data_IF_849592256836
#
_entry.id   IF_849592256836
#
_cell.length_a   1.000
_cell.length_b   1.000
_cell.length_c   1.000
_cell.angle_alpha   90.00
_cell.angle_beta   90.00
_cell.angle_gamma   90.00
#
_symmetry.space_group_name_H-M   'P 1'
#
loop_
_entity.id
_entity.type
_entity.pdbx_description
1 polymer ?
#
# COMPACT_ATOMS: atom_id res chain seq x y z
N UNK A 1 -10.60 10.24 14.21
CA UNK A 1 -9.66 10.68 13.00
C UNK A 1 -9.19 8.94 12.88
N UNK A 2 -8.71 8.21 13.33
CA UNK A 2 -8.34 6.93 13.38
C UNK A 2 -9.35 5.79 12.80
N UNK A 3 -10.71 5.88 13.47
CA UNK A 3 -11.38 4.91 12.76
C UNK A 3 -12.08 5.34 11.74
N UNK A 4 -11.94 6.46 11.25
CA UNK A 4 -12.66 6.95 9.86
C UNK A 4 -11.51 6.92 9.07
N UNK A 5 -10.03 7.09 9.24
CA UNK A 5 -8.91 6.68 8.37
C UNK A 5 -9.30 4.73 7.82
N UNK A 6 -9.29 4.65 8.78
CA UNK A 6 -9.14 2.72 8.88
C UNK A 6 -10.01 2.48 8.21
N UNK A 7 -11.46 2.93 8.31
CA UNK A 7 -12.85 2.74 7.59
C UNK A 7 -12.59 2.96 6.43
N UNK A 8 -12.61 4.01 5.60
CA UNK A 8 -12.05 4.38 4.33
C UNK A 8 -11.23 3.31 3.69
N UNK A 9 -10.11 3.45 4.64
CA UNK A 9 -8.92 2.43 4.19
C UNK A 9 -9.22 1.14 3.49
N UNK A 10 -10.02 0.51 4.49
CA UNK A 10 -10.56 -0.51 4.71
C UNK A 10 -11.85 -0.85 3.35
N UNK A 11 -12.03 0.05 2.99
CA UNK A 11 -13.40 0.56 2.14
C UNK A 11 -13.07 0.20 0.73
N UNK A 12 -11.90 1.24 0.34
CA UNK A 12 -11.06 1.16 -0.77
C UNK A 12 -9.99 -0.11 -0.75
N UNK A 13 -9.81 -0.63 -0.10
CA UNK A 13 -8.61 -1.93 -0.35
C UNK A 13 -9.13 -3.16 -1.01
N UNK A 14 -8.53 -3.31 -1.62
CA UNK A 14 -8.66 -4.33 -3.10
C UNK A 14 -8.65 -5.39 -2.18
N UNK A 15 -9.35 -7.00 -2.62
CA UNK A 15 -8.93 -7.94 -2.34
C UNK A 15 -7.83 -8.41 -3.09
N UNK A 16 -6.78 -8.14 -2.30
CA UNK A 16 -5.21 -8.48 -2.70
C UNK A 16 -4.84 -10.14 -2.51
N UNK A 17 -5.81 -10.89 -1.48
CA UNK A 17 -5.64 -11.97 -1.08
C UNK A 17 -6.25 -12.79 -2.97
N UNK A 18 -6.92 -12.39 -2.95
CA UNK A 18 -7.68 -12.99 -4.04
C UNK A 18 -6.72 -12.07 -6.02
N UNK A 19 -6.49 -11.27 -5.71
CA UNK A 19 -5.60 -10.88 -6.86
C UNK A 19 -4.17 -12.04 -6.67
N UNK A 20 -3.43 -12.54 -5.92
CA UNK A 20 -2.32 -12.99 -5.52
C UNK A 20 -2.45 -14.47 -5.74
N UNK A 21 -4.02 -14.88 -5.36
CA UNK A 21 -3.64 -16.39 -5.48
C UNK A 21 -4.71 -16.92 -7.34
N UNK A 22 -4.87 -15.45 -7.50
CA UNK A 22 -5.20 -15.47 -9.04
C UNK A 22 -3.46 -15.63 -9.83
N UNK A 23 -2.80 -14.86 -9.28
CA UNK A 23 -1.34 -14.76 -9.98
C UNK A 23 -0.61 -16.11 -9.57
N UNK A 24 -0.84 -16.55 -9.15
CA UNK A 24 -0.32 -18.10 -8.50
C UNK A 24 -0.82 -19.30 -9.69
N UNK A 25 -2.03 -18.80 -9.66
CA UNK A 25 -3.06 -20.07 -10.53
C UNK A 25 -2.47 -19.68 -11.95
N UNK A 26 -2.55 -18.32 -12.21
CA UNK A 26 -1.75 -18.58 -13.92
C UNK A 26 -0.08 -18.26 -13.91
N UNK A 27 0.25 -18.07 -13.21
CA UNK A 27 1.85 -18.54 -13.17
C UNK A 27 1.73 -20.23 -12.86
N UNK A 28 1.17 -20.51 -12.44
CA UNK A 28 1.39 -22.29 -12.47
C UNK A 28 1.12 -22.22 -13.91
N UNK A 29 -0.19 -22.32 -14.13
CA UNK A 29 -0.55 -23.11 -15.81
C UNK A 29 0.37 -22.77 -16.50
N UNK A 30 1.15 -21.02 -16.25
CA UNK A 30 2.25 -20.89 -17.57
C UNK A 30 3.11 -21.83 -17.07
N UNK A 31 3.69 -22.44 -15.98
CA UNK A 31 4.43 -23.14 -15.34
C UNK A 31 4.64 -24.67 -16.10
N UNK A 32 3.67 -25.03 -16.04
CA UNK A 32 2.81 -26.16 -16.79
C UNK A 32 3.05 -26.55 -18.47
N UNK A 33 2.28 -25.74 -18.61
CA UNK A 33 2.64 -25.45 -20.39
C UNK A 33 4.59 -25.94 -20.74
N UNK A 34 5.34 -24.98 -20.27
CA UNK A 34 5.98 -24.85 -20.66
C UNK A 34 6.88 -26.40 -19.80
N UNK A 35 6.61 -26.66 -18.78
CA UNK A 35 6.89 -28.45 -18.65
C UNK A 35 6.72 -29.26 -19.39
N UNK A 36 5.12 -29.09 -19.66
CA UNK A 36 4.95 -29.81 -20.74
C UNK A 36 5.24 -30.25 -22.27
N UNK A 37 5.45 -28.83 -22.60
CA UNK A 37 6.49 -28.51 -24.28
C UNK A 37 7.93 -29.16 -23.56
N UNK A 38 8.56 -29.14 -22.56
CA UNK A 38 9.97 -29.93 -22.18
C UNK A 38 9.86 -31.47 -22.39
N UNK A 39 9.15 -31.90 -21.93
CA UNK A 39 8.87 -33.18 -21.76
C UNK A 39 8.17 -33.96 -23.08
N UNK A 40 7.48 -33.13 -24.27
CA UNK A 40 7.16 -33.94 -25.48
C UNK A 40 7.58 -32.87 -26.65
N UNK A 41 9.05 -32.47 -26.20
CA UNK A 41 9.65 -31.37 -27.09
C UNK A 41 9.89 -32.04 -28.45
N UNK A 42 10.42 -33.47 -28.34
CA UNK A 42 10.83 -34.44 -29.45
C UNK A 42 9.19 -34.65 -30.37
N UNK A 43 8.12 -34.81 -29.61
CA UNK A 43 7.17 -35.05 -30.57
C UNK A 43 6.48 -33.55 -31.77
N UNK A 44 6.47 -32.96 -30.67
CA UNK A 44 6.43 -31.39 -31.19
C UNK A 44 7.08 -31.04 -32.56
N UNK A 45 8.47 -31.44 -32.42
CA UNK A 45 9.50 -31.11 -33.39
C UNK A 45 9.09 -32.21 -34.73
N UNK A 46 9.14 -33.57 -34.69
CA UNK A 46 8.91 -34.31 -35.11
C UNK A 46 7.71 -33.90 -35.79
N UNK A 47 6.43 -34.08 -35.35
CA UNK A 47 4.92 -33.19 -36.18
C UNK A 47 5.00 -32.14 -36.30
N UNK A 48 5.49 -30.73 -36.74
CA UNK A 48 5.66 -29.57 -37.01
C UNK A 48 5.37 -28.61 -36.19
N UNK A 49 4.83 -28.98 -34.83
CA UNK A 49 3.67 -28.58 -34.31
C UNK A 49 4.14 -27.19 -33.40
N UNK A 50 5.77 -26.80 -33.65
CA UNK A 50 6.30 -25.66 -32.98
C UNK A 50 5.44 -24.36 -32.80
N UNK A 51 4.43 -23.75 -34.02
CA UNK A 51 3.81 -22.67 -34.08
C UNK A 51 2.42 -22.87 -33.17
N UNK A 52 1.69 -23.95 -32.98
CA UNK A 52 0.63 -24.28 -32.34
C UNK A 52 1.28 -24.26 -30.78
N UNK A 53 2.36 -25.06 -30.20
CA UNK A 53 2.63 -24.87 -29.14
C UNK A 53 3.14 -22.88 -28.73
N UNK A 54 4.09 -22.46 -29.35
CA UNK A 54 3.94 -21.24 -29.06
C UNK A 54 2.78 -20.36 -29.04
N UNK A 55 2.19 -20.38 -30.30
CA UNK A 55 0.72 -19.93 -29.39
C UNK A 55 -0.09 -19.67 -28.63
N UNK A 56 -0.13 -21.46 -28.25
CA UNK A 56 -0.81 -21.95 -26.63
C UNK A 56 0.37 -21.11 -25.64
N UNK A 57 1.21 -21.39 -25.67
CA UNK A 57 2.27 -20.52 -24.16
C UNK A 57 2.19 -18.93 -24.35
N UNK A 58 2.20 -18.42 -25.95
CA UNK A 58 1.74 -16.74 -25.52
C UNK A 58 0.47 -16.40 -24.93
N UNK A 59 -0.59 -16.99 -25.39
CA UNK A 59 -2.02 -17.21 -24.87
C UNK A 59 -1.52 -16.85 -23.36
N UNK A 60 -1.12 -17.76 -23.05
CA UNK A 60 -0.90 -18.10 -21.35
C UNK A 60 -0.42 -17.00 -20.72
N UNK A 61 0.87 -16.68 -21.54
CA UNK A 61 1.80 -15.25 -20.97
C UNK A 61 0.99 -14.07 -21.02
N UNK A 62 0.12 -14.15 -22.04
CA UNK A 62 -0.49 -12.71 -21.97
C UNK A 62 -1.40 -12.64 -20.93
N UNK A 63 -2.42 -13.18 -20.57
CA UNK A 63 -3.23 -13.51 -19.64
C UNK A 63 -2.44 -13.32 -18.64
N UNK A 64 -1.61 -13.81 -17.94
CA UNK A 64 -0.58 -13.58 -16.89
C UNK A 64 -0.04 -12.10 -16.69
N UNK A 65 0.09 -11.53 -18.15
CA UNK A 65 0.92 -10.05 -18.20
C UNK A 65 -0.30 -9.63 -17.70
N UNK A 66 -1.56 -9.87 -18.52
CA UNK A 66 -2.93 -8.61 -18.17
C UNK A 66 -3.02 -8.35 -16.74
N UNK A 67 -3.38 -9.79 -16.03
CA UNK A 67 -3.73 -10.43 -14.50
C UNK A 67 -2.91 -9.01 -14.02
N UNK A 68 -1.22 -9.53 -14.23
CA UNK A 68 -0.33 -8.35 -13.58
C UNK A 68 -0.08 -6.86 -13.57
N UNK A 69 -0.93 -6.74 -15.06
CA UNK A 69 -0.99 -5.22 -15.21
C UNK A 69 -1.76 -4.58 -14.55
N UNK A 70 -3.09 -5.35 -14.09
CA UNK A 70 -4.26 -5.12 -12.83
C UNK A 70 -4.07 -4.93 -11.92
N UNK A 71 -2.88 -6.00 -11.55
CA UNK A 71 -2.75 -6.05 -9.93
C UNK A 71 -1.67 -4.73 -9.72
N UNK A 72 -0.75 -4.38 -10.57
CA UNK A 72 -0.13 -3.36 -10.41
C UNK A 72 -0.98 -2.00 -10.48
N UNK A 73 -2.02 -1.79 -11.18
CA UNK A 73 -2.89 -0.68 -11.40
C UNK A 73 -3.46 -0.80 -9.91
N UNK A 74 -4.00 -1.50 -9.63
CA UNK A 74 -4.61 -1.88 -8.54
C UNK A 74 -3.38 -1.39 -6.83
N UNK A 75 -2.54 -1.80 -6.97
CA UNK A 75 -1.41 -1.34 -6.25
C UNK A 75 -1.31 -0.04 -6.05
N UNK A 76 -1.09 0.51 -7.68
CA UNK A 76 -0.32 1.94 -7.86
C UNK A 76 -1.63 2.77 -6.94
N UNK A 77 -2.66 2.46 -7.48
CA UNK A 77 -4.35 3.24 -7.20
C UNK A 77 -4.23 3.55 -5.70
N UNK A 78 -4.12 2.76 -4.99
CA UNK A 78 -4.07 2.36 -3.70
C UNK A 78 -3.27 3.23 -3.07
N UNK A 79 -2.07 2.57 -2.81
CA UNK A 79 -1.04 3.23 -2.56
C UNK A 79 -0.96 4.88 -2.82
N UNK A 80 -1.35 5.22 -3.85
CA UNK A 80 -1.26 6.82 -3.46
C UNK A 80 -2.61 7.22 -3.54
N UNK A 81 -3.94 6.88 -2.82
CA UNK A 81 -4.78 7.01 -2.27
C UNK A 81 -4.55 6.69 -0.52
N UNK A 82 -3.93 6.06 -0.11
CA UNK A 82 -3.03 5.45 0.92
C UNK A 82 -1.89 6.58 1.64
N UNK A 83 -1.56 7.26 0.49
CA UNK A 83 -0.31 8.04 1.08
C UNK A 83 -0.76 9.74 1.08
N UNK A 84 -1.96 10.01 0.15
CA UNK A 84 -2.85 11.10 0.36
C UNK A 84 -3.00 11.27 1.51
N UNK A 85 -3.97 10.05 2.04
CA UNK A 85 -4.66 10.04 3.57
C UNK A 85 -3.68 10.67 4.44
N UNK A 86 -2.49 9.60 4.28
CA UNK A 86 -1.17 9.52 5.74
C UNK A 86 -0.64 11.12 5.57
N UNK A 87 -0.07 11.65 4.61
CA UNK A 87 0.63 13.08 4.70
C UNK A 87 0.23 14.07 4.84
N UNK A 88 -1.36 13.84 4.06
CA UNK A 88 -1.72 15.28 3.58
C UNK A 88 -2.84 15.73 4.56
N UNK A 89 -3.63 14.50 4.72
CA UNK A 89 -4.34 14.65 5.89
C UNK A 89 -4.17 14.38 7.44
N UNK A 90 -3.35 13.91 7.56
CA UNK A 90 -2.79 13.90 8.80
C UNK A 90 -1.54 14.95 9.22
N UNK A 91 -1.32 16.00 8.05
CA UNK A 91 -0.69 16.98 8.55
C UNK A 91 -1.63 18.01 8.75
N UNK A 92 -2.82 17.92 8.15
CA UNK A 92 -3.62 19.26 8.28
C UNK A 92 -4.37 18.75 9.90
N UNK A 93 -4.94 17.77 10.31
CA UNK A 93 -5.13 17.49 11.56
C UNK A 93 -3.86 17.93 12.85
N UNK A 94 -2.86 17.59 12.52
CA UNK A 94 -1.42 17.89 13.17
C UNK A 94 -1.85 19.33 13.46
N UNK A 95 -1.70 20.28 12.23
CA UNK A 95 -1.75 21.54 12.30
C UNK A 95 -2.99 22.06 12.99
N UNK A 96 -4.22 21.46 12.92
CA UNK A 96 -5.49 22.08 13.21
C UNK A 96 -5.14 21.97 14.86
N UNK A 97 -4.52 20.69 15.61
CA UNK A 97 -4.62 20.62 17.00
C UNK A 97 -3.33 21.66 17.84
N UNK A 98 -2.74 22.01 16.84
CA UNK A 98 -1.37 22.82 17.50
C UNK A 98 -2.21 23.91 17.40
N UNK A 99 -2.88 24.82 16.23
CA UNK A 99 -3.34 26.37 16.34
C UNK A 99 -4.04 26.63 17.83
N UNK A 100 -5.11 25.45 17.72
CA UNK A 100 -6.68 25.25 18.68
C UNK A 100 -6.15 25.98 20.62
N UNK A 101 -5.09 25.12 21.20
CA UNK A 101 -4.28 25.82 22.26
C UNK A 101 -3.73 27.39 22.09
N UNK A 102 -3.35 27.70 20.88
CA UNK A 102 -2.67 28.86 20.47
C UNK A 102 -3.72 29.87 20.35
N UNK A 103 -5.30 29.59 19.51
CA UNK A 103 -6.31 30.77 19.94
C UNK A 103 -6.82 30.97 20.93
N UNK A 104 -6.94 29.73 21.67
CA UNK A 104 -7.83 29.59 23.22
C UNK A 104 -7.01 30.17 24.20
N UNK A 105 -5.71 30.55 23.93
CA UNK A 105 -4.92 31.55 25.25
C UNK A 105 -4.46 31.19 26.01
N UNK A 106 -4.23 29.80 26.05
CA UNK A 106 -4.06 28.76 27.49
C UNK A 106 -2.54 29.05 27.13
N UNK A 107 -2.32 29.44 25.69
CA UNK A 107 -0.62 29.60 25.21
C UNK A 107 -0.48 31.27 25.21
N UNK A 108 -0.61 32.18 26.51
CA UNK A 108 -0.59 33.72 26.42
C UNK A 108 1.08 33.51 26.72
N UNK A 109 2.17 34.38 26.16
CA UNK A 109 3.40 34.33 26.71
C UNK A 109 3.05 35.29 28.15
N UNK A 110 3.66 34.98 29.10
CA UNK A 110 3.75 35.90 30.44
C UNK A 110 5.45 36.38 29.69
N UNK A 111 5.11 37.80 30.53
CA UNK A 111 6.78 38.57 29.93
C UNK A 111 7.78 38.20 30.62
N UNK A 112 7.53 37.18 31.28
CA UNK A 112 8.92 36.10 31.71
C UNK A 112 9.61 35.35 30.74
N UNK A 113 11.12 35.40 30.81
CA UNK A 113 11.73 34.03 30.04
C UNK A 113 11.39 32.85 30.45
N UNK A 114 11.09 32.58 31.55
CA UNK A 114 10.65 31.29 31.84
C UNK A 114 9.57 30.94 30.96
N UNK A 115 8.30 31.57 31.62
CA UNK A 115 7.03 31.01 31.05
C UNK A 115 7.70 31.08 29.50
N UNK A 116 7.92 31.66 28.73
CA UNK A 116 8.52 31.23 26.93
C UNK A 116 8.88 29.98 26.72
N UNK A 117 10.07 29.86 27.67
CA UNK A 117 10.71 28.39 28.06
C UNK A 117 9.62 27.47 27.85
N UNK A 118 8.89 27.47 28.65
CA UNK A 118 7.94 26.14 28.98
C UNK A 118 6.70 26.49 28.44
N UNK A 119 6.49 27.37 27.55
CA UNK A 119 6.06 27.31 26.50
C UNK A 119 6.28 26.68 25.41
N UNK A 120 7.50 26.94 24.61
CA UNK A 120 8.39 26.47 24.18
C UNK A 120 8.58 24.72 24.29
N UNK A 121 8.48 24.19 25.32
CA UNK A 121 8.80 23.15 25.77
C UNK A 121 7.85 22.46 25.57
N UNK A 122 6.44 22.71 25.92
CA UNK A 122 5.10 22.29 25.60
C UNK A 122 4.94 21.63 24.44
N UNK A 123 4.83 23.61 23.68
CA UNK A 123 4.40 22.92 22.33
C UNK A 123 5.43 21.70 21.32
N UNK A 124 7.09 22.08 21.60
CA UNK A 124 8.15 20.71 20.98
C UNK A 124 7.27 19.49 21.83
N UNK A 125 6.69 19.19 23.05
CA UNK A 125 6.46 17.86 23.14
C UNK A 125 5.31 17.53 22.44
N UNK A 126 4.10 18.37 22.19
CA UNK A 126 2.82 17.76 21.45
C UNK A 126 2.95 17.73 20.33
N UNK A 127 3.74 18.37 19.67
CA UNK A 127 4.20 18.73 18.13
C UNK A 127 4.93 17.03 18.26
N UNK A 128 5.91 16.64 19.27
CA UNK A 128 6.90 15.19 18.67
C UNK A 128 5.89 14.38 18.92
N UNK A 129 4.93 14.48 19.91
CA UNK A 129 3.79 13.09 19.85
C UNK A 129 3.08 13.31 18.69
N UNK A 130 2.52 13.84 18.38
CA UNK A 130 1.70 13.97 17.09
C UNK A 130 2.17 13.38 15.88
N UNK A 131 4.04 13.59 15.40
CA UNK A 131 4.51 13.15 14.84
C UNK A 131 4.64 11.93 14.77
N UNK A 132 4.87 11.20 16.14
CA UNK A 132 5.23 9.80 16.15
C UNK A 132 4.00 9.07 16.46
N UNK A 133 2.71 9.65 16.01
CA UNK A 133 1.44 9.27 16.55
C UNK A 133 1.20 8.90 15.02
N UNK A 134 1.38 9.82 14.13
CA UNK A 134 1.78 9.81 12.63
C UNK A 134 2.32 8.95 12.09
N UNK A 135 3.76 8.55 12.65
CA UNK A 135 4.51 7.65 11.88
C UNK A 135 4.42 6.26 12.60
N UNK A 136 3.70 5.87 13.71
CA UNK A 136 3.29 4.72 14.17
C UNK A 136 1.97 4.30 13.26
N UNK A 137 1.09 4.95 13.13
CA UNK A 137 -0.24 4.85 12.41
C UNK A 137 0.40 4.36 10.85
N UNK A 138 1.50 4.94 10.37
CA UNK A 138 2.22 5.12 8.75
C UNK A 138 2.76 2.94 8.74
N UNK A 139 3.05 2.86 10.04
CA UNK A 139 3.84 2.11 10.17
C UNK A 139 3.16 0.47 10.18
N UNK A 140 1.94 1.02 10.68
CA UNK A 140 0.87 -0.25 11.02
C UNK A 140 0.18 -0.45 10.22
N UNK A 141 -0.04 0.59 9.22
CA UNK A 141 -0.35 0.55 8.00
C UNK A 141 0.47 -0.81 6.60
N UNK A 142 1.41 -0.16 6.82
CA UNK A 142 2.18 -0.91 6.16
C UNK A 142 2.24 -2.35 6.03
N UNK A 143 2.11 -2.62 7.78
CA UNK A 143 2.03 -3.75 8.64
C UNK A 143 1.14 -4.58 7.94
N UNK A 144 -0.06 -4.10 8.39
CA UNK A 144 -1.45 -4.59 7.68
C UNK A 144 -1.44 -5.20 6.30
N UNK A 145 -0.78 -4.22 5.07
CA UNK A 145 -0.39 -4.69 4.53
C UNK A 145 0.74 -5.68 3.63
N UNK A 146 1.34 -5.67 4.77
CA UNK A 146 2.18 -7.26 4.31
C UNK A 146 1.42 -7.93 4.96
N UNK A 147 0.90 -8.22 6.15
CA UNK A 147 -0.17 -9.63 6.69
C UNK A 147 -0.46 -9.57 5.30
N UNK A 148 -1.83 -9.28 5.01
CA UNK A 148 -2.63 -9.48 4.36
C UNK A 148 -2.10 -10.12 3.00
N UNK A 149 -0.80 -10.13 2.41
CA UNK A 149 0.42 -10.42 1.15
C UNK A 149 0.44 -12.16 2.09
N UNK A 150 0.73 -12.20 3.03
CA UNK A 150 1.07 -13.62 3.49
C UNK A 150 -0.01 -14.58 4.04
N UNK A 151 -1.21 -13.99 3.96
CA UNK A 151 -2.70 -14.59 3.89
C UNK A 151 -2.85 -15.35 2.68
#
# INVERSE_FOLDING_TARGET
>A
YVLGAGGTIRKFSPSFGKLKAMEQQLEGEYRQVHSRLRTHAESVAFYGGEKREEYHIMHRFRALVGHLKHVLHENWWFGMIQDFFLKYFGATVAVVLIIEPFFSGDLRPDSSTLGRADMLSNLRYHTSVIIALFQSLGTLSISSRRLNILR
#
